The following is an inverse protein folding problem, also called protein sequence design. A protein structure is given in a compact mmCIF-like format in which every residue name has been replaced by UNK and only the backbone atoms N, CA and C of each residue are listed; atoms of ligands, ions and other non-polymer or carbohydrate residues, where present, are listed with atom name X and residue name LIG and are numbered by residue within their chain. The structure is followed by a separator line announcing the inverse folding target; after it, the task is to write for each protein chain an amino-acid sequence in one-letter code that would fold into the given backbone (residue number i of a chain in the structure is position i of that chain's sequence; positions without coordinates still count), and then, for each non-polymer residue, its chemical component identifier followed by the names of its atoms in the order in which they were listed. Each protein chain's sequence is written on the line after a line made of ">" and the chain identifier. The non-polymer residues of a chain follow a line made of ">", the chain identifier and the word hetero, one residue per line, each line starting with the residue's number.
data_IF_547910172669
#
_entry.id   IF_547910172669
#
_cell.length_a   1.000
_cell.length_b   1.000
_cell.length_c   1.000
_cell.angle_alpha   90.00
_cell.angle_beta   90.00
_cell.angle_gamma   90.00
#
_symmetry.space_group_name_H-M   'P 1'
#
loop_
_entity.id
_entity.type
_entity.pdbx_description
1 polymer ?
#
# COMPACT_ATOMS: atom_id res chain seq x y z
N UNK A 1 12.01 -11.68 0.47
CA UNK A 1 11.11 -10.84 -0.62
C UNK A 1 11.35 -11.66 -2.30
N UNK A 2 12.39 -11.74 -2.80
CA UNK A 2 12.49 -12.30 -4.36
C UNK A 2 11.32 -13.40 -4.46
N UNK A 3 12.01 -14.41 -3.39
CA UNK A 3 11.11 -15.42 -3.38
C UNK A 3 9.42 -15.76 -3.07
N UNK A 4 9.14 -14.05 -1.79
CA UNK A 4 7.80 -13.89 -2.10
C UNK A 4 6.97 -13.70 -3.39
N UNK A 5 7.87 -12.61 -4.02
CA UNK A 5 6.78 -12.35 -5.20
C UNK A 5 6.60 -13.22 -6.49
N UNK A 6 7.64 -14.24 -6.46
CA UNK A 6 7.72 -15.76 -7.21
C UNK A 6 6.69 -16.06 -6.78
N UNK A 7 6.26 -16.50 -5.48
CA UNK A 7 5.35 -17.54 -4.96
C UNK A 7 3.50 -16.99 -5.04
N UNK A 8 3.81 -15.61 -5.04
CA UNK A 8 2.34 -14.65 -5.79
C UNK A 8 2.50 -14.15 -6.80
N UNK A 9 3.28 -14.61 -7.79
CA UNK A 9 3.37 -14.20 -9.28
C UNK A 9 3.26 -12.42 -8.96
N UNK A 10 3.91 -11.92 -8.59
CA UNK A 10 4.19 -10.45 -8.62
C UNK A 10 5.62 -10.29 -9.78
N UNK A 11 5.82 -10.35 -10.63
CA UNK A 11 6.46 -10.97 -11.75
C UNK A 11 6.46 -10.05 -13.12
N UNK A 12 5.02 -9.29 -13.12
CA UNK A 12 4.51 -8.15 -13.98
C UNK A 12 5.09 -6.88 -13.55
N UNK A 13 5.24 -5.99 -14.94
CA UNK A 13 5.82 -4.74 -14.73
C UNK A 13 4.74 -3.47 -13.73
N UNK A 14 3.29 -4.04 -13.48
CA UNK A 14 2.44 -3.57 -12.98
C UNK A 14 3.02 -3.05 -11.45
N UNK A 15 4.05 -4.08 -10.80
CA UNK A 15 4.47 -4.10 -9.40
C UNK A 15 5.33 -3.39 -9.20
N UNK A 16 5.23 -2.61 -8.27
CA UNK A 16 6.62 -2.00 -7.64
C UNK A 16 6.53 -2.42 -6.34
N UNK A 17 8.08 -2.93 -5.60
CA UNK A 17 8.04 -3.12 -4.50
C UNK A 17 9.19 -2.57 -3.88
N UNK A 18 8.78 -1.62 -2.58
CA UNK A 18 9.91 -0.43 -2.37
C UNK A 18 10.16 -1.17 -0.88
N UNK A 19 11.74 -1.04 -0.56
CA UNK A 19 12.16 -0.99 1.07
C UNK A 19 13.21 0.10 0.94
N UNK A 20 13.26 0.66 2.27
CA UNK A 20 14.49 1.25 2.46
C UNK A 20 15.07 0.22 4.00
N UNK A 21 15.65 1.41 4.68
CA UNK A 21 16.23 1.84 6.28
C UNK A 21 15.24 1.89 6.72
N UNK A 22 15.35 1.57 8.19
CA UNK A 22 13.81 1.81 9.57
C UNK A 22 13.64 3.25 9.20
N UNK A 23 14.50 4.16 8.96
CA UNK A 23 13.77 6.06 9.36
C UNK A 23 13.28 6.20 8.44
N UNK A 24 13.56 5.94 7.05
CA UNK A 24 12.76 6.14 5.80
C UNK A 24 11.87 5.69 5.99
N UNK A 25 11.80 4.12 6.29
CA UNK A 25 10.26 3.53 6.20
C UNK A 25 9.49 3.68 7.23
N UNK A 26 9.75 4.66 8.69
CA UNK A 26 8.90 5.09 9.47
C UNK A 26 8.35 6.45 8.69
N UNK A 27 9.30 7.44 8.18
CA UNK A 27 8.71 8.77 7.58
C UNK A 27 7.79 8.14 6.54
N UNK A 28 8.29 7.17 5.43
CA UNK A 28 7.03 7.13 4.83
C UNK A 28 5.38 6.56 5.49
N UNK A 29 5.68 5.50 6.31
CA UNK A 29 4.35 5.09 6.89
C UNK A 29 3.80 6.40 7.21
N UNK A 30 4.22 7.18 8.45
CA UNK A 30 3.89 8.38 8.62
C UNK A 30 2.91 9.31 7.78
N UNK A 31 3.57 9.30 6.79
CA UNK A 31 2.84 10.35 5.81
C UNK A 31 1.98 9.54 5.03
N UNK A 32 1.69 8.09 4.62
CA UNK A 32 1.05 7.55 4.53
C UNK A 32 0.29 6.71 5.01
N UNK A 33 -0.46 7.43 6.73
CA UNK A 33 -1.16 7.21 7.75
C UNK A 33 -0.75 5.51 8.00
N UNK A 34 0.05 4.83 8.35
CA UNK A 34 0.38 3.71 7.85
C UNK A 34 0.73 3.32 9.60
N UNK A 35 0.34 2.87 10.64
CA UNK A 35 0.26 2.42 11.82
C UNK A 35 1.14 1.02 11.60
N UNK A 36 1.89 0.80 12.43
CA UNK A 36 2.52 -0.56 12.79
C UNK A 36 3.18 -0.77 14.11
N UNK A 37 3.09 -1.70 14.90
CA UNK A 37 3.58 -1.92 15.51
C UNK A 37 4.42 -3.40 16.07
N UNK A 38 5.89 -3.25 16.52
CA UNK A 38 6.38 -4.60 16.53
C UNK A 38 5.71 -5.30 17.86
N UNK A 39 5.64 -6.86 17.70
CA UNK A 39 5.08 -7.67 18.42
C UNK A 39 5.75 -8.89 18.82
N UNK A 40 6.90 -9.08 17.62
CA UNK A 40 8.29 -10.03 18.43
C UNK A 40 8.95 -9.50 17.12
N UNK A 41 10.39 -10.56 17.41
CA UNK A 41 11.45 -9.94 16.35
C UNK A 41 11.28 -10.18 15.00
N UNK A 42 10.30 -11.17 14.74
CA UNK A 42 9.36 -11.49 13.59
C UNK A 42 8.50 -10.87 13.14
N UNK A 43 7.41 -10.88 14.10
CA UNK A 43 6.10 -9.97 14.14
C UNK A 43 5.89 -8.60 13.90
N UNK A 44 5.00 -8.25 13.47
CA UNK A 44 4.44 -6.87 13.44
C UNK A 44 3.04 -6.99 13.33
N UNK A 45 2.44 -6.19 14.04
CA UNK A 45 0.65 -5.35 13.72
C UNK A 45 1.04 -4.35 12.70
N UNK A 46 0.27 -3.90 11.71
CA UNK A 46 0.18 -2.97 11.14
C UNK A 46 -1.39 -2.68 10.18
N UNK A 47 -1.58 -1.24 10.39
CA UNK A 47 -2.93 -0.82 9.28
C UNK A 47 -3.22 -1.78 8.44
N UNK A 48 -4.06 -2.16 7.77
CA UNK A 48 -4.32 -2.68 6.53
C UNK A 48 -4.99 -1.60 5.77
N UNK A 49 -4.40 -0.71 4.65
CA UNK A 49 -4.98 0.16 3.71
C UNK A 49 -4.14 0.29 2.85
N UNK A 50 -5.10 0.60 1.73
CA UNK A 50 -5.25 0.91 0.44
C UNK A 50 -5.31 2.40 -0.10
N UNK A 51 -4.36 2.95 -1.11
CA UNK A 51 -4.36 3.90 -1.36
C UNK A 51 -4.53 5.04 -2.72
N UNK A 52 -5.27 4.97 -3.14
CA UNK A 52 -5.20 5.64 -4.39
C UNK A 52 -4.71 7.01 -4.56
N UNK A 53 -3.67 7.12 -4.95
CA UNK A 53 -2.95 8.42 -5.50
C UNK A 53 -3.49 9.19 -7.11
N UNK A 54 -3.44 10.67 -7.48
CA UNK A 54 -3.44 11.13 -8.24
C UNK A 54 -2.63 10.85 -9.55
N UNK A 55 -2.56 11.15 -10.63
CA UNK A 55 -1.02 11.49 -11.62
C UNK A 55 -0.44 13.09 -11.03
N UNK A 56 -0.97 13.27 -10.47
CA UNK A 56 -0.20 14.72 -9.78
C UNK A 56 0.91 14.28 -8.64
N UNK A 57 0.64 13.23 -7.49
CA UNK A 57 0.97 12.66 -6.47
C UNK A 57 0.16 12.67 -5.44
N UNK A 58 -1.09 13.35 -5.33
CA UNK A 58 -1.55 13.71 -4.37
C UNK A 58 -2.93 12.82 -3.75
N UNK A 59 -3.35 12.29 -2.82
CA UNK A 59 -3.89 11.26 -2.16
C UNK A 59 -5.38 11.74 -2.44
N UNK A 60 -6.06 10.80 -3.29
CA UNK A 60 -7.33 10.60 -4.01
C UNK A 60 -8.68 9.97 -3.13
N UNK A 61 -8.45 9.02 -2.61
CA UNK A 61 -8.84 8.00 -1.90
C UNK A 61 -7.79 6.69 -0.95
N UNK A 62 -8.30 6.55 0.01
CA UNK A 62 -7.56 6.23 1.09
C UNK A 62 -8.97 4.99 1.51
N UNK A 63 -8.52 3.88 1.10
CA UNK A 63 -9.32 2.69 2.83
C UNK A 63 -9.09 1.82 3.48
N UNK A 64 -9.33 1.87 4.42
CA UNK A 64 -8.85 0.96 5.79
C UNK A 64 -9.54 -0.48 5.83
N UNK A 65 -8.83 -1.80 6.25
CA UNK A 65 -9.82 -2.84 5.94
C UNK A 65 -9.78 -3.55 4.98
N UNK A 66 -9.91 -4.82 4.59
CA UNK A 66 -9.86 -5.27 3.18
C UNK A 66 -11.38 -6.37 3.32
N UNK A 67 -12.02 -6.22 4.99
CA UNK A 67 -13.15 -6.48 4.80
C UNK A 67 -14.49 -5.65 4.23
N UNK A 68 -14.06 -4.75 3.40
CA UNK A 68 -15.26 -3.79 2.67
C UNK A 68 -14.94 -4.15 1.11
N UNK A 69 -16.50 -3.77 1.04
CA UNK A 69 -16.59 -3.66 -0.71
C UNK A 69 -15.79 -3.10 -1.53
N UNK A 70 -14.85 -3.66 -2.62
CA UNK A 70 -13.62 -3.00 -3.14
C UNK A 70 -14.50 -1.78 -4.46
N UNK A 71 -16.13 -1.89 -4.40
CA UNK A 71 -16.41 -1.27 -5.29
C UNK A 71 -15.58 0.77 -4.63
N UNK A 72 -15.34 1.06 -4.56
CA UNK A 72 -15.62 1.88 -3.91
C UNK A 72 -13.70 1.99 -4.47
N UNK A 73 -12.99 1.30 -4.37
CA UNK A 73 -11.67 1.56 -4.85
C UNK A 73 -11.78 1.95 -6.44
N UNK A 74 -12.73 0.67 -6.89
CA UNK A 74 -12.36 0.57 -8.21
C UNK A 74 -13.23 1.71 -8.55
N UNK A 75 -14.13 2.33 -8.49
CA UNK A 75 -14.36 3.62 -9.08
C UNK A 75 -13.44 4.70 -8.59
N UNK A 76 -13.11 5.12 -7.97
CA UNK A 76 -11.97 6.28 -7.62
C UNK A 76 -10.99 5.72 -8.55
N UNK A 77 -9.99 4.61 -8.84
CA UNK A 77 -9.46 4.17 -9.65
C UNK A 77 -9.23 4.38 -10.94
N UNK A 78 -10.83 4.39 -11.76
CA UNK A 78 -11.57 4.91 -13.02
C UNK A 78 -11.54 6.00 -13.09
N UNK A 79 -11.86 7.11 -12.06
CA UNK A 79 -11.84 8.51 -12.22
C UNK A 79 -10.26 9.23 -12.11
N UNK A 80 -9.37 8.72 -11.89
CA UNK A 80 -8.27 8.88 -11.88
C UNK A 80 -7.65 8.75 -13.22
N UNK A 81 -7.83 7.37 -14.26
CA UNK A 81 -7.33 7.36 -15.08
C UNK A 81 -8.02 8.14 -16.16
N UNK A 82 -9.47 8.38 -15.92
CA UNK A 82 -10.37 9.42 -17.47
C UNK A 82 -9.83 11.03 -16.82
N UNK A 83 -9.26 11.27 -15.85
CA UNK A 83 -8.82 12.83 -15.77
C UNK A 83 -7.65 13.03 -15.88
#
# INVERSE_FOLDING_TARGET
>A
MKAYLAVNRFNDKKWTFIRSNEVDTRELANIMAVKYKEISPIEFSHSNIISVYSKKGTLAFQQEGLNTDDDAIVKEIRKQIEL
#
